data_IF_738123845370
#
_entry.id   IF_738123845370
#
_cell.length_a   1.000
_cell.length_b   1.000
_cell.length_c   1.000
_cell.angle_alpha   90.00
_cell.angle_beta   90.00
_cell.angle_gamma   90.00
#
_symmetry.space_group_name_H-M   'P 1'
#
loop_
_entity.id
_entity.type
_entity.pdbx_description
1 polymer ?
#
# COMPACT_ATOMS: atom_id res chain seq x y z
N UNK A 1 -0.77 23.70 13.90
CA UNK A 1 -2.10 22.57 13.48
C UNK A 1 -2.46 22.01 14.97
N UNK A 2 -3.53 21.61 15.32
CA UNK A 2 -3.89 21.59 16.74
C UNK A 2 -5.02 19.76 17.03
N UNK A 3 -4.35 19.11 17.01
CA UNK A 3 -4.89 18.03 16.36
C UNK A 3 -6.11 17.29 17.55
N UNK A 4 -5.97 18.24 18.27
CA UNK A 4 -6.91 17.80 19.58
C UNK A 4 -8.62 18.23 18.64
N UNK A 5 -8.56 19.09 17.64
CA UNK A 5 -10.14 19.51 16.70
C UNK A 5 -10.02 17.91 15.79
N UNK A 6 -8.98 17.44 15.49
CA UNK A 6 -9.22 16.16 14.59
C UNK A 6 -9.35 14.63 15.41
N UNK A 7 -9.25 14.33 16.53
CA UNK A 7 -8.88 13.38 17.23
C UNK A 7 -8.81 13.65 18.39
N UNK A 8 -8.87 12.24 19.10
CA UNK A 8 -8.53 12.16 20.45
C UNK A 8 -7.63 11.16 20.52
N UNK A 9 -6.99 11.33 21.96
CA UNK A 9 -5.93 10.50 22.77
C UNK A 9 -6.59 9.73 23.71
N UNK A 10 -6.00 8.32 24.02
CA UNK A 10 -6.19 7.21 24.84
C UNK A 10 -5.33 7.65 26.01
N UNK A 11 -6.04 7.32 26.82
CA UNK A 11 -4.65 6.76 28.20
C UNK A 11 -2.89 6.60 27.94
N UNK A 12 -2.84 5.75 26.75
CA UNK A 12 -1.67 5.81 26.00
C UNK A 12 -1.03 6.36 25.49
N UNK A 13 -1.68 7.20 25.18
CA UNK A 13 -1.43 8.37 24.09
C UNK A 13 -1.78 8.30 22.72
N UNK A 14 -1.97 7.45 22.38
CA UNK A 14 -2.00 6.99 20.97
C UNK A 14 -3.16 7.58 20.70
N UNK A 15 -3.41 7.96 19.06
CA UNK A 15 -3.92 9.10 18.47
C UNK A 15 -5.23 8.19 17.73
N UNK A 16 -6.49 8.91 17.87
CA UNK A 16 -7.25 8.18 17.18
C UNK A 16 -8.72 9.65 16.14
N UNK A 17 -8.76 9.21 14.69
CA UNK A 17 -9.39 10.38 14.34
C UNK A 17 -11.01 10.32 14.94
N UNK A 18 -11.21 11.61 15.06
CA UNK A 18 -12.76 11.90 14.98
C UNK A 18 -13.50 11.40 13.91
N UNK A 19 -13.11 11.41 12.82
CA UNK A 19 -13.43 10.95 11.33
C UNK A 19 -13.85 9.34 11.17
N UNK A 20 -14.90 8.81 11.06
CA UNK A 20 -14.64 7.29 10.93
C UNK A 20 -14.25 7.00 9.13
N UNK A 21 -13.66 6.26 8.83
CA UNK A 21 -13.02 5.66 7.77
C UNK A 21 -14.70 5.16 6.80
N UNK A 22 -14.60 5.49 5.94
CA UNK A 22 -15.74 5.28 4.79
C UNK A 22 -15.26 5.02 3.62
N UNK A 23 -15.60 4.62 2.80
CA UNK A 23 -15.80 3.76 1.31
C UNK A 23 -16.04 5.40 0.32
N UNK A 24 -15.54 5.51 -0.99
CA UNK A 24 -16.00 6.64 -1.15
C UNK A 24 -17.11 6.13 -1.93
N UNK A 25 -18.12 7.09 -2.53
CA UNK A 25 -19.56 7.02 -2.99
C UNK A 25 -19.36 6.78 -4.17
N UNK A 26 -18.77 5.51 -5.00
CA UNK A 26 -18.68 4.84 -6.36
C UNK A 26 -19.93 3.56 -5.91
N UNK A 27 -19.65 2.74 -5.22
CA UNK A 27 -20.60 1.69 -4.58
C UNK A 27 -21.45 2.02 -3.86
N UNK A 28 -22.72 2.38 -4.39
CA UNK A 28 -23.70 3.15 -3.24
C UNK A 28 -24.61 3.05 -3.96
N UNK A 29 -25.82 2.35 -3.22
CA UNK A 29 -27.38 2.80 -4.05
C UNK A 29 -27.96 3.25 -2.71
N UNK A 30 -29.41 4.37 -3.32
CA UNK A 30 -29.25 5.02 -4.60
C UNK A 30 -27.97 5.60 -5.25
N UNK A 31 -27.66 5.49 -6.34
CA UNK A 31 -26.67 6.58 -7.19
C UNK A 31 -26.24 7.91 -6.70
N UNK A 32 -24.78 8.10 -6.22
CA UNK A 32 -25.11 9.69 -6.23
C UNK A 32 -24.05 10.53 -7.23
N UNK A 33 -24.51 10.29 -8.42
CA UNK A 33 -23.86 11.18 -9.85
C UNK A 33 -22.79 12.94 -9.04
N UNK A 34 -23.67 13.05 -7.85
CA UNK A 34 -22.69 14.80 -7.37
C UNK A 34 -22.02 13.99 -6.76
N UNK A 35 -22.08 13.23 -5.30
CA UNK A 35 -21.36 13.24 -4.72
C UNK A 35 -19.94 12.18 -5.30
N UNK A 36 -20.11 11.25 -5.88
CA UNK A 36 -19.20 10.76 -7.20
C UNK A 36 -18.05 11.67 -7.51
N UNK A 37 -18.65 13.03 -8.15
CA UNK A 37 -17.67 13.99 -9.00
C UNK A 37 -16.92 14.68 -8.24
N UNK A 38 -17.57 15.32 -6.44
CA UNK A 38 -16.95 16.14 -6.24
C UNK A 38 -15.71 14.90 -4.88
N UNK A 39 -16.12 13.71 -4.57
CA UNK A 39 -14.77 12.87 -4.34
C UNK A 39 -14.02 12.64 -5.68
N UNK A 40 -14.25 12.52 -6.83
CA UNK A 40 -13.19 11.91 -8.13
C UNK A 40 -12.28 13.05 -8.37
N UNK A 41 -13.11 14.74 -8.75
CA UNK A 41 -11.98 15.80 -8.85
C UNK A 41 -11.51 16.39 -7.41
N UNK A 42 -12.34 15.99 -6.10
CA UNK A 42 -12.15 16.68 -5.32
C UNK A 42 -10.44 16.69 -4.31
N UNK A 43 -10.13 17.15 -2.68
CA UNK A 43 -8.95 17.28 -2.17
C UNK A 43 -9.47 17.20 -0.84
N UNK A 44 -9.31 15.93 -0.56
CA UNK A 44 -8.42 14.69 -0.86
C UNK A 44 -9.93 14.08 -1.83
N UNK A 45 -9.16 13.51 -2.83
CA UNK A 45 -9.96 12.83 -3.68
C UNK A 45 -9.75 11.36 -4.53
N UNK A 46 -10.56 11.16 -5.31
CA UNK A 46 -9.88 9.99 -6.22
C UNK A 46 -8.58 10.53 -6.91
N UNK A 47 -8.01 11.76 -7.55
CA UNK A 47 -7.06 11.92 -8.84
C UNK A 47 -6.27 12.43 -7.16
N UNK A 48 -6.76 13.41 -6.47
CA UNK A 48 -5.70 14.48 -5.74
C UNK A 48 -5.34 13.83 -4.35
N UNK A 49 -4.22 14.25 -3.46
CA UNK A 49 -3.14 14.53 -4.47
C UNK A 49 -2.36 13.27 -5.01
N UNK A 50 -2.66 12.15 -4.59
CA UNK A 50 -1.62 11.22 -4.38
C UNK A 50 -1.81 10.63 -5.77
N UNK A 51 -2.75 9.84 -6.42
CA UNK A 51 -2.87 9.63 -7.76
C UNK A 51 -2.34 10.15 -8.78
N UNK A 52 -2.60 11.87 -8.51
CA UNK A 52 -1.71 12.80 -9.51
C UNK A 52 -0.67 12.56 -9.17
N UNK A 53 0.01 12.21 -8.42
CA UNK A 53 1.60 12.68 -7.79
C UNK A 53 2.32 11.47 -8.57
N UNK A 54 1.67 10.21 -8.40
CA UNK A 54 2.14 8.99 -9.08
C UNK A 54 1.84 8.84 -10.51
N UNK A 55 1.02 8.93 -10.78
CA UNK A 55 0.65 9.56 -12.66
C UNK A 55 1.79 10.78 -12.85
N UNK A 56 2.33 11.84 -12.07
CA UNK A 56 3.27 12.33 -12.91
C UNK A 56 4.30 11.94 -12.76
N UNK A 57 4.88 11.38 -11.61
CA UNK A 57 5.94 10.52 -11.36
C UNK A 57 6.36 9.43 -12.46
N UNK A 58 5.33 8.36 -12.47
CA UNK A 58 5.33 7.34 -13.70
C UNK A 58 6.05 8.00 -15.10
N UNK A 59 4.65 9.32 -15.50
CA UNK A 59 4.92 10.00 -16.96
C UNK A 59 6.40 10.06 -17.08
N UNK A 60 7.04 11.19 -16.36
CA UNK A 60 8.38 11.64 -15.99
C UNK A 60 9.73 10.08 -16.14
N UNK A 61 9.26 9.75 -15.47
CA UNK A 61 10.22 8.45 -15.64
C UNK A 61 9.75 7.35 -17.16
N UNK A 62 8.75 8.09 -17.45
CA UNK A 62 8.63 7.01 -19.21
C UNK A 62 9.36 7.85 -20.19
N UNK A 63 8.84 9.66 -19.57
CA UNK A 63 9.55 10.59 -20.61
C UNK A 63 11.40 10.74 -20.83
N UNK A 64 11.62 10.71 -19.50
CA UNK A 64 13.06 10.64 -19.26
C UNK A 64 14.10 10.01 -19.09
N UNK A 65 13.31 9.00 -18.62
CA UNK A 65 14.29 7.89 -17.39
C UNK A 65 13.67 6.51 -17.60
N UNK A 66 12.97 5.97 -18.73
CA UNK A 66 12.87 4.49 -19.19
C UNK A 66 13.86 4.46 -20.61
N UNK A 67 14.68 3.51 -20.72
CA UNK A 67 15.69 3.56 -21.56
C UNK A 67 14.76 3.45 -23.13
N UNK A 68 15.32 3.47 -24.48
CA UNK A 68 14.35 3.61 -25.71
C UNK A 68 13.76 2.01 -26.01
N UNK A 69 12.37 1.80 -26.67
CA UNK A 69 11.88 0.48 -27.37
C UNK A 69 13.14 -0.30 -27.86
N UNK A 70 13.75 0.20 -28.32
CA UNK A 70 15.00 0.05 -29.23
C UNK A 70 16.29 -0.92 -28.67
N UNK A 71 16.86 -0.20 -27.50
CA UNK A 71 17.09 -1.15 -26.61
C UNK A 71 17.05 -2.19 -25.39
N UNK A 72 15.56 -1.82 -25.14
CA UNK A 72 14.79 -3.07 -24.54
C UNK A 72 14.16 -4.17 -25.14
N UNK A 73 14.66 -4.00 -26.46
CA UNK A 73 14.21 -5.46 -27.17
C UNK A 73 14.96 -6.55 -26.74
N UNK A 74 16.80 -6.20 -26.24
CA UNK A 74 17.76 -6.82 -25.89
C UNK A 74 18.25 -6.96 -24.85
N UNK A 75 17.82 -7.94 -23.79
CA UNK A 75 18.06 -7.88 -21.85
C UNK A 75 19.91 -7.43 -22.12
N UNK A 76 20.16 -6.40 -21.60
CA UNK A 76 21.59 -6.37 -21.21
C UNK A 76 21.49 -6.03 -20.00
N UNK A 77 23.23 -5.77 -19.20
CA UNK A 77 23.53 -5.93 -17.59
C UNK A 77 22.93 -3.97 -17.41
N UNK A 78 23.24 -3.30 -18.53
CA UNK A 78 23.80 -1.79 -18.71
C UNK A 78 22.28 -1.32 -18.31
N UNK A 79 21.51 -1.40 -19.04
CA UNK A 79 19.77 -0.74 -18.42
C UNK A 79 18.92 -1.34 -17.53
N UNK A 80 19.62 -2.59 -17.32
CA UNK A 80 18.80 -2.95 -16.35
C UNK A 80 19.23 -2.61 -15.12
N UNK A 81 20.33 -2.28 -14.74
CA UNK A 81 21.33 -2.01 -13.68
C UNK A 81 21.08 -0.33 -13.48
N UNK A 82 20.60 0.49 -14.60
CA UNK A 82 20.42 1.65 -14.73
C UNK A 82 18.66 1.68 -14.21
N UNK A 83 17.68 0.81 -14.38
CA UNK A 83 16.89 1.15 -13.65
C UNK A 83 16.17 0.53 -12.24
N UNK A 84 17.43 -0.59 -11.67
CA UNK A 84 17.59 -0.57 -10.58
C UNK A 84 18.06 0.32 -9.65
N UNK A 85 19.22 1.15 -10.01
CA UNK A 85 20.10 2.13 -9.42
C UNK A 85 18.36 3.25 -9.53
N UNK A 86 17.83 3.42 -10.34
CA UNK A 86 16.50 4.66 -10.54
C UNK A 86 15.55 4.39 -9.53
N UNK A 87 14.82 3.05 -9.59
CA UNK A 87 14.26 2.90 -8.15
C UNK A 87 13.96 2.82 -7.05
N UNK A 88 15.77 2.56 -7.25
CA UNK A 88 16.23 2.68 -5.98
C UNK A 88 16.56 4.20 -5.56
N UNK A 89 17.10 5.01 -5.90
CA UNK A 89 16.90 6.56 -6.06
C UNK A 89 15.38 7.12 -5.65
N UNK A 90 14.72 6.56 -6.69
CA UNK A 90 12.93 7.13 -6.51
C UNK A 90 12.80 6.87 -5.45
N UNK A 91 12.87 5.59 -4.86
CA UNK A 91 12.52 4.51 -3.10
C UNK A 91 13.20 6.02 -2.14
N UNK A 92 14.02 6.14 -2.44
CA UNK A 92 15.34 6.38 -1.11
C UNK A 92 14.63 7.77 -0.58
N UNK A 93 14.43 8.59 -2.02
CA UNK A 93 13.92 9.84 -1.97
C UNK A 93 12.98 9.90 -2.26
N UNK A 94 11.62 9.31 -2.22
CA UNK A 94 10.64 9.75 -1.53
C UNK A 94 10.21 9.01 0.05
N UNK A 95 10.61 7.62 0.32
CA UNK A 95 10.21 7.19 1.25
C UNK A 95 11.18 8.13 2.39
N UNK A 96 12.49 8.14 2.03
CA UNK A 96 13.24 9.08 2.59
C UNK A 96 12.79 10.47 3.60
N UNK A 97 12.17 11.54 2.47
CA UNK A 97 11.33 12.72 2.70
C UNK A 97 10.17 12.24 3.92
N UNK A 98 9.09 11.72 3.58
CA UNK A 98 8.44 10.99 4.97
C UNK A 98 9.38 10.65 6.28
N UNK A 99 10.73 9.78 6.03
CA UNK A 99 10.98 9.63 7.27
C UNK A 99 11.90 10.57 7.62
N UNK A 100 12.41 11.22 7.16
CA UNK A 100 12.96 12.72 7.58
C UNK A 100 12.26 13.60 7.95
N UNK A 101 10.92 13.69 7.45
CA UNK A 101 10.35 14.85 8.18
C UNK A 101 9.79 14.59 9.39
N UNK A 102 9.21 13.10 9.35
CA UNK A 102 8.29 12.48 10.61
C UNK A 102 8.83 11.74 11.68
N UNK A 103 9.91 11.35 11.67
CA UNK A 103 10.72 10.10 12.66
C UNK A 103 12.05 10.56 12.69
N UNK A 104 12.89 11.36 11.94
CA UNK A 104 14.23 11.84 11.88
C UNK A 104 14.36 13.29 12.78
N UNK A 105 13.88 13.92 12.05
CA UNK A 105 13.70 15.65 12.51
C UNK A 105 12.39 15.83 13.58
N UNK A 106 11.17 14.47 13.75
CA UNK A 106 10.43 14.78 14.54
C UNK A 106 9.51 16.11 14.34
N UNK A 107 9.40 16.83 13.16
CA UNK A 107 9.09 18.63 13.45
C UNK A 107 7.56 18.63 13.85
N UNK A 108 6.45 17.82 13.61
CA UNK A 108 5.44 17.64 13.95
C UNK A 108 5.40 17.03 15.78
N UNK A 109 6.38 16.45 15.96
CA UNK A 109 6.49 15.34 17.30
C UNK A 109 5.40 14.15 17.34
N UNK A 110 4.62 14.28 17.80
CA UNK A 110 3.46 13.33 18.05
C UNK A 110 2.26 13.66 17.64
N UNK A 111 1.98 14.56 17.37
CA UNK A 111 0.82 15.62 16.53
C UNK A 111 0.30 14.60 15.27
N UNK A 112 -1.18 14.03 15.72
CA UNK A 112 -1.31 13.09 14.56
C UNK A 112 -1.03 11.81 14.38
N UNK A 113 0.09 11.35 15.10
CA UNK A 113 0.15 10.03 15.67
C UNK A 113 -0.52 9.10 16.09
N UNK A 114 -0.67 8.21 15.32
CA UNK A 114 -1.57 6.88 15.89
C UNK A 114 -1.25 6.34 17.33
N UNK A 115 0.08 5.63 17.32
CA UNK A 115 0.59 5.24 18.11
C UNK A 115 1.85 6.31 18.58
N UNK A 116 1.59 6.46 20.18
CA UNK A 116 2.54 7.16 20.75
C UNK A 116 3.45 6.89 20.36
N UNK A 117 4.32 5.89 20.31
CA UNK A 117 5.84 5.11 20.38
C UNK A 117 6.40 5.54 19.30
N UNK A 118 7.61 5.72 19.21
CA UNK A 118 8.60 5.83 18.12
C UNK A 118 8.80 4.13 17.58
N UNK A 119 9.60 4.05 16.45
CA UNK A 119 9.54 2.38 16.09
C UNK A 119 10.50 1.65 16.90
N UNK A 120 10.47 0.41 17.09
CA UNK A 120 10.76 -0.12 17.96
C UNK A 120 12.45 -0.62 17.88
N UNK A 121 13.38 -0.14 19.15
CA UNK A 121 14.75 -0.79 19.26
C UNK A 121 14.80 -1.83 20.22
N UNK A 122 15.68 -2.37 20.20
CA UNK A 122 16.14 -3.47 21.13
C UNK A 122 14.54 -5.15 20.93
N UNK A 123 14.32 -5.39 20.24
CA UNK A 123 13.02 -6.13 19.53
C UNK A 123 13.74 -6.84 18.94
N UNK A 124 14.01 -8.29 19.01
CA UNK A 124 14.34 -9.73 18.22
C UNK A 124 13.48 -9.91 16.76
N UNK A 125 12.47 -9.11 16.90
CA UNK A 125 11.76 -9.87 15.96
C UNK A 125 12.66 -8.67 14.40
N UNK A 126 12.85 -7.94 15.12
CA UNK A 126 13.66 -7.16 13.65
C UNK A 126 15.23 -7.67 13.15
N UNK A 127 15.59 -7.43 12.18
CA UNK A 127 17.12 -7.63 11.86
C UNK A 127 17.58 -7.01 12.68
N UNK A 128 19.32 -7.09 13.11
CA UNK A 128 19.61 -6.29 14.03
C UNK A 128 18.98 -5.37 15.01
N UNK A 129 17.79 -5.79 15.66
CA UNK A 129 17.13 -5.52 16.67
C UNK A 129 16.40 -4.33 16.58
N UNK A 130 16.58 -3.61 15.01
CA UNK A 130 16.16 -2.19 15.10
C UNK A 130 14.82 -1.91 13.72
N UNK A 131 13.76 -1.91 13.84
CA UNK A 131 12.84 -1.40 12.80
C UNK A 131 13.10 -0.78 11.67
N UNK A 132 13.78 0.11 12.20
CA UNK A 132 14.08 1.35 11.07
C UNK A 132 14.72 0.97 9.97
N UNK A 133 15.99 -0.23 10.63
CA UNK A 133 17.43 -1.05 9.76
C UNK A 133 16.12 -2.04 8.92
N UNK A 134 15.84 -2.74 9.53
CA UNK A 134 15.36 -3.97 9.09
C UNK A 134 14.41 -3.65 8.18
N UNK A 135 13.43 -2.40 8.01
CA UNK A 135 12.61 -1.86 6.86
C UNK A 135 13.22 -1.26 5.54
N UNK A 136 14.86 -1.23 5.81
CA UNK A 136 15.06 -0.38 5.29
C UNK A 136 15.71 -1.72 4.26
N UNK A 137 16.33 -2.33 4.75
CA UNK A 137 16.83 -3.63 4.38
C UNK A 137 16.18 -4.70 3.33
N UNK A 138 14.92 -5.02 3.99
CA UNK A 138 13.77 -5.46 3.11
C UNK A 138 13.49 -4.75 2.13
N UNK A 139 13.07 -3.19 1.87
CA UNK A 139 12.82 -2.40 0.90
C UNK A 139 14.08 -2.43 -0.35
N UNK A 140 15.35 -2.22 -0.04
CA UNK A 140 16.45 -2.46 -0.64
C UNK A 140 16.50 -3.46 -1.09
N UNK A 141 16.96 -4.59 -0.37
CA UNK A 141 17.34 -5.64 -0.72
C UNK A 141 16.73 -6.69 -1.43
N UNK A 142 15.36 -6.41 -1.36
CA UNK A 142 13.77 -6.94 -1.91
C UNK A 142 12.93 -6.29 -3.03
N UNK A 143 12.60 -5.89 -2.00
CA UNK A 143 11.12 -4.69 -2.71
C UNK A 143 12.16 -4.22 -3.87
N UNK A 144 13.12 -3.41 -4.07
CA UNK A 144 13.22 -2.66 -5.34
C UNK A 144 13.91 -3.30 -6.41
N UNK A 145 14.98 -4.53 -5.78
CA UNK A 145 15.15 -5.46 -7.24
C UNK A 145 13.91 -6.32 -7.61
N UNK A 146 12.82 -6.56 -6.67
CA UNK A 146 11.76 -7.26 -7.46
C UNK A 146 10.56 -6.49 -8.26
N UNK A 147 10.95 -5.35 -7.69
CA UNK A 147 9.98 -4.11 -9.12
C UNK A 147 10.99 -4.02 -9.86
N UNK A 148 11.94 -4.13 -9.77
CA UNK A 148 12.85 -3.73 -11.11
C UNK A 148 12.55 -4.79 -11.74
N UNK A 149 12.75 -6.19 -11.44
CA UNK A 149 12.22 -7.31 -12.30
C UNK A 149 11.06 -7.23 -13.19
N UNK A 150 10.16 -7.19 -12.59
CA UNK A 150 9.18 -6.88 -13.27
C UNK A 150 9.43 -6.24 -14.23
N UNK A 151 9.33 -4.90 -13.86
CA UNK A 151 9.52 -3.53 -14.82
C UNK A 151 10.12 -4.06 -16.27
N UNK A 152 11.66 -4.68 -16.09
CA UNK A 152 12.28 -4.75 -16.99
C UNK A 152 11.93 -6.08 -18.03
N UNK A 153 11.25 -7.27 -17.26
CA UNK A 153 10.10 -7.97 -18.16
C UNK A 153 9.07 -7.57 -18.52
N UNK A 154 8.65 -6.66 -17.88
CA UNK A 154 6.65 -5.78 -18.80
C UNK A 154 7.82 -5.22 -20.24
N UNK A 155 8.78 -4.21 -19.87
CA UNK A 155 9.06 -3.26 -20.79
C UNK A 155 9.71 -4.13 -22.25
N UNK A 156 10.53 -5.30 -21.68
CA UNK A 156 11.40 -6.34 -22.45
C UNK A 156 9.83 -6.88 -23.36
N UNK A 157 9.14 -6.88 -22.89
CA UNK A 157 7.54 -7.90 -23.37
C UNK A 157 7.26 -6.94 -24.71
N UNK A 158 7.17 -5.73 -24.11
CA UNK A 158 6.53 -4.63 -24.73
C UNK A 158 7.00 -4.44 -26.03
N UNK A 159 9.08 -4.25 -25.71
CA UNK A 159 9.32 -3.91 -26.96
C UNK A 159 9.73 -5.05 -27.95
N UNK A 160 9.53 -6.26 -27.72
CA UNK A 160 9.20 -7.04 -28.85
C UNK A 160 8.59 -7.42 -29.15
N UNK A 161 7.15 -7.25 -29.12
CA UNK A 161 5.82 -7.56 -28.94
C UNK A 161 5.42 -8.62 -28.43
N UNK A 162 5.55 -9.12 -27.35
CA UNK A 162 5.54 -10.42 -26.87
C UNK A 162 3.95 -10.32 -25.86
N UNK A 163 3.58 -8.88 -25.47
CA UNK A 163 2.30 -8.52 -25.06
C UNK A 163 1.56 -7.69 -25.36
N UNK A 164 0.50 -7.62 -25.94
CA UNK A 164 -0.25 -6.60 -26.54
C UNK A 164 -0.05 -5.23 -26.32
N UNK A 165 0.69 -3.94 -27.21
CA UNK A 165 0.46 -3.00 -27.54
C UNK A 165 -0.14 -1.76 -27.98
N UNK A 166 -1.00 -1.18 -26.93
CA UNK A 166 -1.41 0.02 -27.72
C UNK A 166 -0.68 1.38 -27.74
N UNK A 167 -0.76 1.76 -29.20
CA UNK A 167 -0.38 3.66 -28.99
C UNK A 167 -1.09 4.47 -28.23
N UNK A 168 -0.67 5.54 -27.85
CA UNK A 168 -1.54 6.30 -26.70
C UNK A 168 -1.88 7.65 -27.61
N UNK A 169 -0.96 7.66 -28.77
CA UNK A 169 -1.36 9.30 -29.90
C UNK A 169 -2.93 8.12 -30.95
N UNK A 170 -2.69 7.00 -30.89
CA UNK A 170 -3.69 6.21 -31.71
C UNK A 170 -5.12 6.09 -31.22
N UNK A 171 -4.84 5.77 -29.37
CA UNK A 171 -6.10 5.20 -28.96
C UNK A 171 -5.85 6.01 -27.41
N UNK A 172 -6.17 7.52 -27.66
CA UNK A 172 -6.25 8.54 -26.55
C UNK A 172 -6.88 8.26 -25.42
N UNK A 173 -8.33 8.11 -25.40
CA UNK A 173 -9.43 7.92 -24.58
C UNK A 173 -9.57 6.39 -23.89
N UNK A 174 -8.83 5.97 -24.94
CA UNK A 174 -8.85 4.11 -23.87
C UNK A 174 -7.63 4.40 -22.99
N UNK A 175 -6.41 4.96 -23.54
CA UNK A 175 -5.45 4.57 -22.79
C UNK A 175 -5.47 5.32 -21.26
N UNK A 176 -6.45 6.42 -21.49
CA UNK A 176 -6.83 7.59 -20.20
C UNK A 176 -7.69 6.74 -19.50
N UNK A 177 -8.72 6.40 -19.88
CA UNK A 177 -9.62 4.79 -18.93
C UNK A 177 -8.75 4.28 -18.26
N UNK A 178 -7.76 3.64 -18.89
CA UNK A 178 -7.08 2.45 -18.38
C UNK A 178 -6.29 3.18 -17.45
N UNK A 179 -5.23 4.16 -17.38
CA UNK A 179 -4.82 5.23 -16.54
C UNK A 179 -5.71 5.05 -15.68
N UNK A 180 -6.92 5.76 -15.71
CA UNK A 180 -7.92 5.99 -14.46
C UNK A 180 -7.97 4.48 -13.57
N UNK A 181 -8.11 3.49 -14.27
CA UNK A 181 -8.29 1.93 -13.50
C UNK A 181 -7.34 1.54 -13.27
N UNK A 182 -6.32 2.16 -13.48
CA UNK A 182 -5.29 1.20 -12.62
C UNK A 182 -5.52 1.22 -11.23
N UNK A 183 -5.48 2.01 -10.57
CA UNK A 183 -5.50 2.28 -9.15
C UNK A 183 -6.61 1.80 -8.49
N UNK A 184 -7.59 1.50 -9.17
CA UNK A 184 -9.02 0.32 -8.80
C UNK A 184 -8.51 -1.06 -9.04
N UNK A 185 -7.77 -1.14 -10.05
CA UNK A 185 -7.74 -2.67 -10.06
C UNK A 185 -6.16 -3.12 -9.25
N UNK A 186 -5.38 -1.93 -8.87
CA UNK A 186 -4.28 -2.59 -7.69
C UNK A 186 -5.28 -2.75 -6.54
N UNK A 187 -6.00 -1.85 -6.49
CA UNK A 187 -6.83 -2.15 -4.71
C UNK A 187 -7.59 -3.68 -5.14
N UNK A 188 -7.95 -3.73 -6.03
CA UNK A 188 -8.47 -5.31 -6.26
C UNK A 188 -7.74 -6.29 -5.77
N UNK A 189 -6.47 -6.10 -6.79
CA UNK A 189 -5.23 -7.01 -6.50
C UNK A 189 -4.38 -7.07 -5.21
N UNK A 190 -4.69 -6.12 -4.82
CA UNK A 190 -3.77 -6.45 -3.59
C UNK A 190 -4.29 -6.63 -2.20
N UNK A 191 -6.55 -6.36 -2.20
CA UNK A 191 -6.97 -7.13 -1.43
C UNK A 191 -7.33 -8.30 -1.71
N UNK A 192 -6.89 -9.28 -2.39
CA UNK A 192 -7.16 -10.62 -2.97
C UNK A 192 -5.81 -11.36 -2.50
N UNK A 193 -4.32 -11.00 -3.08
CA UNK A 193 -3.07 -11.13 -2.29
C UNK A 193 -3.03 -11.38 -1.09
N UNK A 194 -3.43 -9.92 -0.63
CA UNK A 194 -3.00 -9.55 0.88
C UNK A 194 -4.37 -10.45 1.77
N UNK A 195 -5.33 -10.78 1.30
CA UNK A 195 -6.47 -12.23 2.07
C UNK A 195 -5.74 -13.17 2.16
N UNK A 196 -5.37 -13.68 0.84
CA UNK A 196 -5.00 -14.59 0.33
C UNK A 196 -3.22 -15.11 1.44
N UNK A 197 -1.95 -14.28 1.62
CA UNK A 197 -1.22 -14.04 2.51
C UNK A 197 -1.46 -13.95 4.26
N UNK A 198 -2.48 -13.91 4.49
CA UNK A 198 -3.36 -13.49 6.07
C UNK A 198 -3.73 -14.93 6.16
N UNK A 199 -3.77 -15.87 5.14
CA UNK A 199 -3.88 -17.47 5.64
C UNK A 199 -3.03 -17.63 6.04
N UNK A 200 -3.49 -18.81 7.35
CA UNK A 200 -1.97 -19.02 8.60
C UNK A 200 -0.97 -19.68 8.09
N UNK A 201 -0.99 -20.33 7.05
CA UNK A 201 0.41 -20.79 6.35
C UNK A 201 1.47 -20.24 5.88
N UNK A 202 0.68 -18.89 4.85
CA UNK A 202 1.46 -18.31 4.48
C UNK A 202 1.65 -16.89 5.63
N UNK A 203 0.81 -16.39 6.24
CA UNK A 203 0.70 -15.35 7.28
C UNK A 203 2.31 -15.90 8.06
N UNK A 204 2.51 -17.18 8.55
CA UNK A 204 3.62 -17.48 9.49
C UNK A 204 4.60 -17.65 8.63
N UNK A 205 4.79 -17.94 7.22
CA UNK A 205 5.80 -18.20 6.44
C UNK A 205 6.75 -16.63 5.87
N UNK A 206 5.63 -16.08 5.57
CA UNK A 206 5.83 -14.69 4.87
C UNK A 206 5.51 -13.24 4.90
N UNK A 207 4.61 -13.17 5.77
CA UNK A 207 3.54 -12.02 5.94
C UNK A 207 3.84 -11.62 7.22
N UNK A 208 3.85 -12.63 8.69
CA UNK A 208 4.47 -12.27 9.78
C UNK A 208 5.97 -10.84 9.81
N UNK A 209 6.66 -11.43 8.97
CA UNK A 209 7.67 -10.23 8.75
C UNK A 209 7.03 -8.55 8.67
N UNK A 210 6.27 -8.49 7.72
CA UNK A 210 5.73 -7.27 7.31
C UNK A 210 4.83 -6.68 8.25
N UNK A 211 4.27 -7.87 9.49
CA UNK A 211 2.82 -7.48 10.55
C UNK A 211 4.17 -7.45 12.20
N UNK A 212 5.23 -7.76 11.56
CA UNK A 212 6.08 -7.08 12.99
C UNK A 212 6.07 -5.42 13.16
N UNK A 213 5.85 -4.62 12.36
CA UNK A 213 5.56 -3.33 12.17
C UNK A 213 4.08 -2.81 12.58
N UNK A 214 3.78 -3.24 13.50
CA UNK A 214 1.96 -3.07 14.26
C UNK A 214 1.93 -1.47 14.92
N UNK A 215 3.52 -0.78 14.59
CA UNK A 215 3.20 0.34 14.90
C UNK A 215 4.56 0.78 13.60
N UNK A 216 3.56 1.04 12.17
CA UNK A 216 4.05 0.92 10.91
C UNK A 216 4.56 2.57 10.74
N UNK A 217 6.36 2.55 10.14
CA UNK A 217 6.64 3.72 9.58
C UNK A 217 6.60 3.86 8.25
N UNK A 218 7.35 4.68 7.34
CA UNK A 218 7.08 5.05 5.75
C UNK A 218 7.99 4.11 5.13
N UNK A 219 9.05 3.01 5.68
CA UNK A 219 9.97 1.84 5.07
C UNK A 219 8.90 0.72 5.95
N UNK A 220 7.92 0.42 6.68
CA UNK A 220 7.56 -0.50 6.99
C UNK A 220 6.33 -0.95 5.51
N UNK A 221 6.30 0.40 5.20
CA UNK A 221 5.40 0.00 3.70
C UNK A 221 5.81 -1.06 2.54
N UNK A 222 6.89 -1.23 2.39
CA UNK A 222 7.59 -2.12 1.68
C UNK A 222 8.88 -2.94 2.37
N UNK A 223 8.49 -3.29 3.66
CA UNK A 223 9.31 -4.08 4.31
C UNK A 223 8.22 -5.32 4.62
N UNK A 224 8.28 -6.20 3.44
CA UNK A 224 7.70 -7.30 3.23
C UNK A 224 8.81 -8.62 2.64
N UNK A 225 8.15 -9.83 2.83
CA UNK A 225 9.27 -11.09 2.38
C UNK A 225 9.34 -11.23 1.11
N UNK A 226 10.63 -11.39 0.66
CA UNK A 226 10.41 -11.35 -0.98
C UNK A 226 9.48 -12.50 -2.09
N UNK A 227 8.90 -13.62 -1.03
CA UNK A 227 7.40 -14.15 -1.40
C UNK A 227 5.98 -13.20 -1.31
N UNK A 228 6.41 -12.32 -0.65
CA UNK A 228 5.05 -11.09 -0.74
C UNK A 228 5.53 -10.19 -1.71
N UNK A 229 6.23 -9.77 -1.60
CA UNK A 229 6.56 -8.85 -2.79
C UNK A 229 6.67 -9.33 -4.58
N UNK A 230 6.99 -10.70 -4.75
CA UNK A 230 6.60 -11.42 -5.71
C UNK A 230 4.91 -11.47 -5.97
N UNK A 231 4.37 -11.68 -5.10
CA UNK A 231 2.94 -11.05 -5.36
C UNK A 231 2.30 -10.05 -4.91
N UNK A 232 2.83 -9.08 -4.52
CA UNK A 232 2.64 -7.47 -4.26
C UNK A 232 2.74 -6.77 -5.94
N UNK A 233 3.77 -7.41 -6.27
CA UNK A 233 4.36 -6.60 -7.65
C UNK A 233 3.41 -7.41 -8.62
N UNK A 234 2.98 -8.66 -8.86
CA UNK A 234 2.29 -9.32 -9.45
C UNK A 234 1.06 -8.69 -10.43
N UNK A 235 0.28 -7.63 -9.67
CA UNK A 235 -0.46 -6.92 -10.43
C UNK A 235 -0.42 -6.37 -11.59
N UNK A 236 0.96 -6.12 -11.48
CA UNK A 236 1.44 -5.65 -12.86
C UNK A 236 1.05 -6.10 -14.30
N UNK A 237 0.94 -7.59 -14.19
CA UNK A 237 1.10 -8.84 -15.17
C UNK A 237 -0.80 -8.74 -15.52
N UNK A 238 -1.74 -7.84 -15.24
CA UNK A 238 -2.84 -7.48 -15.77
C UNK A 238 -2.66 -6.69 -17.50
N UNK A 239 -1.58 -5.94 -17.38
CA UNK A 239 -0.72 -5.22 -19.05
C UNK A 239 -0.32 -6.22 -19.77
N UNK A 240 -0.13 -7.72 -19.31
CA UNK A 240 0.08 -8.66 -20.42
C UNK A 240 -0.74 -9.26 -21.38
N UNK A 241 -2.05 -8.82 -20.63
CA UNK A 241 -3.23 -9.70 -21.27
C UNK A 241 -4.20 -8.31 -21.91
N UNK A 242 -4.36 -7.45 -20.92
CA UNK A 242 -5.54 -6.30 -21.29
C UNK A 242 -4.44 -5.38 -22.08
N UNK A 243 -4.72 -4.93 -23.61
CA UNK A 243 -4.10 -4.32 -24.17
C UNK A 243 -3.39 -2.79 -23.67
N UNK A 244 -2.17 -2.76 -23.85
CA UNK A 244 -1.84 -1.40 -22.78
C UNK A 244 -0.50 -0.30 -23.19
N UNK A 245 -0.34 0.63 -23.06
CA UNK A 245 0.73 0.83 -23.49
C UNK A 245 1.77 0.81 -22.19
N UNK A 246 2.97 0.98 -22.36
CA UNK A 246 3.87 0.87 -21.65
C UNK A 246 3.85 1.57 -20.55
N UNK A 247 3.40 2.70 -20.39
CA UNK A 247 3.25 4.00 -19.42
C UNK A 247 2.42 3.30 -18.56
N UNK A 248 1.56 2.57 -18.63
CA UNK A 248 0.35 2.07 -18.08
C UNK A 248 1.06 1.34 -16.79
N UNK A 249 1.98 0.32 -17.55
CA UNK A 249 2.80 -0.82 -16.78
C UNK A 249 3.65 0.17 -15.96
N UNK A 250 4.12 1.06 -15.74
CA UNK A 250 4.80 2.16 -15.50
C UNK A 250 4.51 2.75 -14.14
N UNK A 251 2.91 2.91 -14.48
CA UNK A 251 2.26 3.61 -13.81
C UNK A 251 1.64 3.10 -12.63
N UNK A 252 1.69 1.30 -12.82
CA UNK A 252 0.97 0.50 -12.18
C UNK A 252 1.77 0.41 -10.86
N UNK A 253 3.28 0.09 -11.47
CA UNK A 253 4.31 -0.35 -10.57
C UNK A 253 4.59 0.83 -9.66
N UNK A 254 4.53 2.09 -10.00
CA UNK A 254 5.52 2.95 -9.74
C UNK A 254 4.16 3.73 -8.82
N UNK A 255 3.09 4.06 -8.78
CA UNK A 255 1.95 3.17 -8.24
C UNK A 255 1.89 2.17 -6.98
N UNK A 256 1.98 0.67 -7.28
CA UNK A 256 2.56 0.23 -5.79
C UNK A 256 4.04 -0.04 -5.00
N UNK A 257 5.14 0.58 -6.28
CA UNK A 257 6.77 0.93 -5.20
C UNK A 257 5.93 2.16 -4.35
N UNK A 258 5.61 3.04 -4.44
CA UNK A 258 5.87 5.10 -3.49
C UNK A 258 4.24 4.74 -2.62
N UNK A 259 2.99 4.61 -3.21
CA UNK A 259 2.03 4.41 -2.44
C UNK A 259 1.96 3.80 -0.87
N UNK A 260 2.76 2.65 -0.33
CA UNK A 260 3.27 2.29 0.85
C UNK A 260 3.66 3.13 1.94
N UNK A 261 4.72 4.18 1.37
CA UNK A 261 5.04 5.19 2.26
C UNK A 261 4.23 6.20 2.72
N UNK A 262 3.16 6.99 1.97
CA UNK A 262 2.00 7.83 2.96
C UNK A 262 1.18 6.68 3.65
N UNK A 263 0.87 5.37 2.98
CA UNK A 263 0.03 4.65 3.60
C UNK A 263 0.55 3.85 5.33
N UNK A 264 1.59 3.54 5.32
CA UNK A 264 2.19 2.83 6.63
C UNK A 264 3.00 4.26 7.33
N UNK A 265 2.73 6.08 6.74
CA UNK A 265 3.28 7.26 7.52
C UNK A 265 3.54 7.03 9.10
N UNK A 266 2.32 6.51 9.39
CA UNK A 266 2.13 6.43 11.02
C UNK A 266 1.42 7.56 11.61
N UNK A 267 1.17 8.79 10.84
CA UNK A 267 0.55 9.48 11.25
C UNK A 267 -0.80 9.73 10.63
N UNK A 268 -2.06 10.32 10.54
CA UNK A 268 -3.04 10.89 10.21
C UNK A 268 -2.67 11.55 9.19
N UNK A 269 -2.47 12.87 9.05
CA UNK A 269 -1.73 14.20 8.71
C UNK A 269 0.00 14.71 8.88
N UNK A 270 0.08 15.26 7.65
CA UNK A 270 1.86 15.30 7.57
C UNK A 270 1.32 17.03 7.24
N UNK A 271 1.80 18.18 8.78
CA UNK A 271 1.30 19.34 8.97
C UNK A 271 2.14 19.81 8.16
N UNK A 272 1.95 21.10 7.12
CA UNK A 272 2.78 22.18 6.26
C UNK A 272 1.93 23.38 7.04
N UNK A 273 3.27 23.82 7.95
CA UNK A 273 3.19 25.31 8.04
C UNK A 273 2.11 25.48 9.62
N UNK A 274 1.39 26.16 9.99
CA UNK A 274 0.71 26.43 11.43
C UNK A 274 -0.68 25.88 10.92
N UNK A 275 -1.55 26.05 9.72
CA UNK A 275 -2.85 25.92 9.59
C UNK A 275 -3.02 24.51 8.53
N UNK A 276 -1.97 23.80 7.97
CA UNK A 276 -2.40 22.95 6.69
C UNK A 276 -2.07 22.12 7.04
N UNK A 277 -2.26 21.06 6.03
CA UNK A 277 -2.19 19.19 6.51
C UNK A 277 -2.58 18.50 4.95
N UNK A 278 -1.60 17.53 5.05
CA UNK A 278 -1.90 16.71 3.99
C UNK A 278 -1.94 15.25 4.68
N UNK A 279 -3.25 14.86 4.11
CA UNK A 279 -3.89 13.30 4.78
C UNK A 279 -3.14 12.54 4.13
N UNK A 280 -2.41 11.46 4.96
CA UNK A 280 -1.63 10.32 4.35
C UNK A 280 -2.93 9.27 4.09
N UNK A 281 -3.96 9.38 4.96
CA UNK A 281 -5.05 8.25 4.57
C UNK A 281 -4.30 6.78 4.96
N UNK A 282 -3.59 6.82 6.13
CA UNK A 282 -3.22 5.70 6.59
C UNK A 282 -3.96 5.16 7.72
N UNK A 283 -4.97 5.55 8.15
CA UNK A 283 -5.67 5.02 9.75
C UNK A 283 -6.27 3.66 9.06
N UNK A 284 -6.93 3.57 8.01
CA UNK A 284 -7.57 1.71 7.62
C UNK A 284 -6.27 0.86 7.42
N UNK A 285 -5.24 1.00 6.94
CA UNK A 285 -4.16 0.18 6.82
C UNK A 285 -3.21 0.05 8.59
N UNK A 286 -3.12 1.52 9.34
CA UNK A 286 -3.02 1.60 10.76
C UNK A 286 -3.93 0.40 11.94
N UNK A 287 -4.91 0.33 11.35
CA UNK A 287 -5.85 -0.57 11.93
C UNK A 287 -5.77 -1.97 11.55
N UNK A 288 -5.38 -2.08 10.13
CA UNK A 288 -4.85 -3.51 9.97
C UNK A 288 -4.02 -3.80 10.01
N UNK A 289 -2.67 -3.31 10.47
CA UNK A 289 -1.66 -3.82 11.12
C UNK A 289 -1.69 -3.34 12.77
N UNK A 290 -2.79 -2.88 13.30
CA UNK A 290 -2.94 -3.03 15.16
C UNK A 290 -3.94 -4.33 15.34
N UNK A 291 -4.62 -4.63 14.41
CA UNK A 291 -5.30 -5.62 14.57
C UNK A 291 -5.91 -6.91 14.04
N UNK A 292 -4.54 -6.95 12.90
CA UNK A 292 -4.15 -8.24 11.87
C UNK A 292 -5.65 -8.42 10.98
N UNK A 293 -6.96 -9.13 11.72
CA UNK A 293 -8.20 -9.23 10.88
C UNK A 293 -9.34 -8.26 10.36
N UNK A 294 -8.50 -6.97 9.88
CA UNK A 294 -9.47 -6.44 9.25
C UNK A 294 -8.88 -5.52 7.92
N UNK A 295 -9.83 -4.98 7.49
CA UNK A 295 -8.77 -3.83 6.26
C UNK A 295 -7.89 -4.45 5.48
N UNK A 296 -8.40 -5.44 4.84
CA UNK A 296 -7.60 -5.82 3.88
C UNK A 296 -6.95 -5.08 2.75
N UNK A 297 -8.16 -4.34 2.37
CA UNK A 297 -8.01 -3.39 0.88
C UNK A 297 -7.06 -2.02 1.33
N UNK A 298 -6.85 -1.47 0.04
CA UNK A 298 -6.88 0.29 -0.09
C UNK A 298 -8.00 0.91 0.22
N UNK A 299 -9.01 0.64 -0.26
CA UNK A 299 -10.04 1.33 0.33
C UNK A 299 -10.81 2.33 -1.51
N UNK A 300 -10.96 2.21 -2.19
CA UNK A 300 -11.55 2.41 -3.09
C UNK A 300 -12.56 1.80 -3.68
N UNK A 301 -12.52 0.23 -3.49
CA UNK A 301 -13.90 -0.48 -4.00
C UNK A 301 -14.02 -1.60 -2.34
N UNK A 302 -15.41 -1.42 -1.72
CA UNK A 302 -15.75 -1.36 -0.66
C UNK A 302 -15.82 -3.43 -0.27
N UNK A 303 -14.39 -3.65 -0.69
CA UNK A 303 -13.97 -5.55 -0.77
C UNK A 303 -14.33 -5.57 0.78
N UNK A 304 -13.67 -4.85 1.92
CA UNK A 304 -13.60 -5.09 3.18
C UNK A 304 -15.18 -5.10 4.15
N UNK A 305 -16.09 -4.54 3.32
CA UNK A 305 -17.73 -4.18 3.58
C UNK A 305 -18.49 -5.64 3.15
N UNK A 306 -18.07 -5.49 2.25
CA UNK A 306 -18.69 -6.70 1.55
C UNK A 306 -18.44 -8.17 1.78
N UNK A 307 -17.06 -8.42 2.35
CA UNK A 307 -16.83 -9.68 2.76
C UNK A 307 -16.97 -9.55 4.50
N UNK A 308 -16.91 -8.52 5.07
CA UNK A 308 -17.60 -8.58 6.54
C UNK A 308 -16.13 -8.61 7.24
N UNK A 309 -15.02 -7.92 6.71
CA UNK A 309 -13.54 -7.63 7.44
C UNK A 309 -13.34 -6.36 7.74
N UNK A 310 -14.33 -5.26 7.11
CA UNK A 310 -14.32 -3.92 7.60
C UNK A 310 -14.55 -3.05 8.87
N UNK A 311 -13.16 -2.77 9.30
CA UNK A 311 -13.13 -1.84 10.61
C UNK A 311 -12.83 -0.38 10.97
N UNK A 312 -14.01 0.69 11.16
CA UNK A 312 -14.11 2.17 10.79
C UNK A 312 -13.46 2.70 11.86
N UNK A 313 -12.75 1.86 12.67
CA UNK A 313 -12.65 2.55 13.73
C UNK A 313 -13.61 2.79 15.35
N UNK A 314 -14.66 2.23 14.73
CA UNK A 314 -15.82 2.20 16.17
C UNK A 314 -15.65 1.27 17.10
N UNK A 315 -16.08 1.31 18.15
CA UNK A 315 -16.04 0.19 18.81
C UNK A 315 -16.72 -1.10 18.73
N UNK A 316 -18.11 -0.51 17.60
CA UNK A 316 -19.30 -1.68 17.46
C UNK A 316 -18.44 -2.54 16.28
N UNK A 317 -17.13 -2.21 15.03
CA UNK A 317 -16.44 -2.66 14.67
C UNK A 317 -15.41 -3.40 15.30
N UNK A 318 -14.81 -2.92 16.45
CA UNK A 318 -13.77 -3.81 17.29
C UNK A 318 -14.57 -4.94 17.78
N UNK A 319 -15.89 -4.80 18.24
CA UNK A 319 -16.69 -6.20 19.27
C UNK A 319 -16.77 -6.98 17.89
N UNK A 320 -17.62 -7.02 16.74
CA UNK A 320 -17.68 -7.26 15.51
C UNK A 320 -16.27 -8.25 15.30
N UNK A 321 -15.14 -7.88 15.03
CA UNK A 321 -13.91 -8.59 14.91
C UNK A 321 -13.71 -9.71 15.98
N UNK A 322 -13.65 -9.36 17.20
CA UNK A 322 -13.36 -9.82 18.32
C UNK A 322 -14.63 -10.96 18.21
N UNK A 323 -15.38 -10.54 17.97
CA UNK A 323 -16.05 -11.87 18.00
C UNK A 323 -16.33 -12.96 17.38
N UNK A 324 -15.36 -12.48 15.84
CA UNK A 324 -14.80 -13.61 14.77
C UNK A 324 -14.09 -14.15 15.51
N UNK A 325 -12.79 -13.17 15.58
CA UNK A 325 -11.94 -14.09 16.23
C UNK A 325 -11.53 -15.28 17.06
N UNK A 326 -12.27 -14.98 18.12
CA UNK A 326 -13.25 -15.85 19.48
C UNK A 326 -14.13 -17.09 18.62
N UNK A 327 -14.52 -16.77 18.06
CA UNK A 327 -15.65 -17.64 17.13
C UNK A 327 -14.19 -18.95 16.41
N UNK A 328 -13.55 -18.66 15.54
CA UNK A 328 -12.26 -19.60 14.82
C UNK A 328 -11.59 -19.91 15.83
N UNK A 329 -11.25 -19.35 17.23
CA UNK A 329 -10.29 -20.02 17.96
C UNK A 329 -11.13 -21.07 18.64
N UNK A 330 -12.26 -20.95 19.23
CA UNK A 330 -12.84 -22.25 19.57
C UNK A 330 -13.23 -22.94 18.82
N UNK A 331 -13.09 -22.96 17.42
CA UNK A 331 -13.23 -23.96 16.37
C UNK A 331 -12.07 -24.81 15.88
N UNK A 332 -10.93 -24.25 16.31
CA UNK A 332 -9.63 -24.48 16.41
C UNK A 332 -9.36 -25.39 17.36
N UNK A 333 -9.73 -25.23 18.63
CA UNK A 333 -9.31 -25.77 20.37
C UNK A 333 -10.62 -26.82 20.09
N UNK A 334 -12.35 -27.10 19.23
CA UNK A 334 -12.56 -28.29 19.60
C UNK A 334 -11.86 -29.16 18.24
N UNK A 335 -11.42 -28.75 17.07
CA UNK A 335 -10.77 -29.74 16.10
C UNK A 335 -9.34 -30.36 16.19
N UNK A 336 -8.38 -29.86 17.38
CA UNK A 336 -7.51 -29.76 18.39
C UNK A 336 -7.74 -31.11 19.42
N UNK A 337 -8.86 -30.93 20.11
CA UNK A 337 -9.36 -31.41 20.74
C UNK A 337 -9.94 -32.83 20.35
N UNK A 338 -10.59 -33.03 19.32
CA UNK A 338 -11.33 -34.40 18.59
C UNK A 338 -9.96 -34.59 17.86
N UNK A 339 -8.91 -34.28 17.88
CA UNK A 339 -7.99 -34.99 16.80
C UNK A 339 -7.03 -35.21 17.95
N UNK A 340 -7.13 -35.17 19.33
CA UNK A 340 -5.67 -35.59 19.90
C UNK A 340 -6.56 -36.79 20.96
N UNK A 341 -7.73 -37.14 20.57
CA UNK A 341 -8.82 -38.12 21.40
C UNK A 341 -9.19 -37.93 22.93
N UNK A 342 -9.32 -36.84 23.62
CA UNK A 342 -9.76 -36.11 24.76
C UNK A 342 -10.98 -35.95 24.33
N UNK A 343 -11.96 -37.00 24.87
CA UNK A 343 -13.35 -36.74 25.06
C UNK A 343 -13.73 -35.56 26.20
N UNK A 344 -14.21 -34.71 26.09
CA UNK A 344 -14.15 -33.52 26.74
C UNK A 344 -15.09 -33.67 27.83
#
# INVERSE_FOLDING_TARGET
>A
MDDTLYGTRDKRGDWKPNKLLQYPPVFIWPAKPVAFLKWFFGYPGYLMPWNVVYAVVATLLWLCATPSMETMKTLAPGWIAYLLVRNAVLVFLFFGAFHLRLYMQKKQGTSFKYNSKWPSKDNSAFLFSNQTVDNVIWTFASAVPLWTAFEVLTLWAFANGIIPYVDFAEHPIYCAIIMLLIPAFRDLHFYLVHRLIHWPPLYHAVHKLHHNNVNPGPWSGLAMHPVEHLLYFSGVLIHWIVPSNPIHALFHLTHAALAPAPGHAGFDKIVIGEEAGIDTHAYDHYLHHKFFECNYADGVIPLDQWFGTFHDGTKEAEDRMNKRFMERAKKYAEKQARRSGTPS
#
